data_IF_337340418496
#
_entry.id   IF_337340418496
#
_cell.length_a   1.000
_cell.length_b   1.000
_cell.length_c   1.000
_cell.angle_alpha   90.00
_cell.angle_beta   90.00
_cell.angle_gamma   90.00
#
_symmetry.space_group_name_H-M   'P 1'
#
loop_
_entity.id
_entity.type
_entity.pdbx_description
1 polymer ?
#
# COMPACT_ATOMS: atom_id res chain seq x y z
N UNK A 1 35.04 -15.38 -1.37
CA UNK A 1 33.93 -14.59 -1.01
C UNK A 1 33.54 -13.60 -1.29
N UNK A 2 32.97 -13.79 -2.78
CA UNK A 2 32.85 -12.63 -3.95
C UNK A 2 31.81 -12.98 -5.02
N UNK A 3 30.69 -11.78 -4.56
CA UNK A 3 29.93 -11.33 -5.64
C UNK A 3 28.59 -12.26 -5.90
N UNK A 4 27.46 -12.64 -5.01
CA UNK A 4 26.56 -13.21 -5.01
C UNK A 4 25.19 -12.33 -5.63
N UNK A 5 25.74 -10.90 -5.79
CA UNK A 5 24.58 -9.89 -5.56
C UNK A 5 24.56 -9.56 -7.20
N UNK A 6 25.27 -10.08 -8.08
CA UNK A 6 25.40 -9.57 -9.36
C UNK A 6 24.81 -11.02 -10.67
N UNK A 7 23.91 -9.84 -11.06
CA UNK A 7 22.93 -10.12 -12.53
C UNK A 7 21.65 -10.59 -12.08
N UNK A 8 20.36 -10.38 -11.84
CA UNK A 8 19.21 -9.67 -12.82
C UNK A 8 18.74 -8.63 -12.65
N UNK A 9 18.50 -7.41 -13.69
CA UNK A 9 18.70 -6.20 -13.79
C UNK A 9 17.02 -6.60 -14.70
N UNK A 10 15.71 -6.33 -13.57
CA UNK A 10 14.72 -6.51 -14.42
C UNK A 10 14.45 -5.51 -15.38
N UNK A 11 14.55 -6.20 -16.44
CA UNK A 11 14.12 -5.22 -17.70
C UNK A 11 13.02 -4.75 -17.89
N UNK A 12 11.99 -4.19 -16.89
CA UNK A 12 11.32 -2.77 -17.63
C UNK A 12 11.23 -1.69 -17.37
N UNK A 13 11.80 -1.47 -18.62
CA UNK A 13 11.53 -0.51 -19.44
C UNK A 13 10.46 0.52 -19.49
N UNK A 14 10.67 1.30 -18.26
CA UNK A 14 9.93 2.31 -18.19
C UNK A 14 10.84 3.68 -18.74
N UNK A 15 10.27 4.34 -20.13
CA UNK A 15 10.65 5.39 -20.70
C UNK A 15 10.61 6.44 -19.76
N UNK A 16 11.12 6.83 -19.27
CA UNK A 16 11.56 7.82 -18.59
C UNK A 16 12.09 9.09 -19.49
N UNK A 17 11.39 10.22 -19.82
CA UNK A 17 10.91 11.86 -20.72
C UNK A 17 12.23 12.49 -19.08
N UNK A 18 13.41 12.67 -19.92
CA UNK A 18 14.63 13.45 -18.89
C UNK A 18 13.92 15.21 -19.09
N UNK A 19 13.80 15.40 -17.65
CA UNK A 19 13.71 16.54 -17.53
C UNK A 19 14.71 17.04 -17.24
N UNK A 20 15.87 18.27 -17.78
CA UNK A 20 16.34 18.85 -17.73
C UNK A 20 17.44 19.12 -16.05
N UNK A 21 17.83 19.31 -15.53
CA UNK A 21 19.04 19.26 -14.36
C UNK A 21 19.34 20.80 -14.76
N UNK A 22 19.05 21.54 -13.83
CA UNK A 22 19.31 23.16 -13.57
C UNK A 22 20.12 22.94 -12.51
N UNK A 23 21.75 23.74 -13.06
CA UNK A 23 22.84 23.64 -12.27
C UNK A 23 22.83 24.25 -11.51
N UNK A 24 22.71 24.52 -10.14
CA UNK A 24 23.11 26.08 -9.87
C UNK A 24 24.35 26.38 -9.08
N UNK A 25 25.26 27.17 -9.39
CA UNK A 25 26.83 27.44 -8.95
C UNK A 25 26.46 27.94 -7.53
N UNK A 26 27.58 26.88 -6.86
CA UNK A 26 27.97 27.70 -5.23
C UNK A 26 29.07 28.20 -5.50
N UNK A 27 29.12 29.71 -5.09
CA UNK A 27 30.55 30.36 -4.75
C UNK A 27 30.23 31.13 -3.24
N UNK A 28 31.70 31.11 -2.92
CA UNK A 28 31.47 31.89 -0.82
C UNK A 28 30.77 31.16 -0.22
N UNK A 29 31.35 30.85 0.82
CA UNK A 29 32.40 31.47 1.32
C UNK A 29 32.11 32.35 2.80
N UNK A 30 31.92 31.13 3.93
CA UNK A 30 32.47 32.35 5.64
C UNK A 30 32.48 30.94 6.28
N UNK A 31 33.63 31.22 7.21
CA UNK A 31 34.09 30.55 8.05
C UNK A 31 33.60 30.62 9.39
N UNK A 32 33.44 29.84 10.09
CA UNK A 32 33.17 29.96 12.16
C UNK A 32 34.05 29.36 12.42
N UNK A 33 34.63 29.63 13.79
CA UNK A 33 36.20 29.17 14.73
C UNK A 33 35.38 28.30 15.44
N UNK A 34 36.33 27.44 15.91
CA UNK A 34 36.77 26.27 17.18
C UNK A 34 36.19 26.86 18.32
N UNK A 35 35.54 26.56 19.24
CA UNK A 35 35.75 26.62 20.30
C UNK A 35 35.74 24.95 20.87
N UNK A 36 36.74 24.39 21.56
CA UNK A 36 36.66 23.16 22.54
C UNK A 36 36.56 23.74 24.13
N UNK A 37 35.45 23.11 24.64
CA UNK A 37 35.17 23.14 25.98
C UNK A 37 34.95 21.67 26.35
N UNK A 38 35.68 21.36 27.27
CA UNK A 38 35.66 20.05 28.34
C UNK A 38 34.59 20.14 29.44
N UNK A 39 33.28 19.33 29.42
CA UNK A 39 33.07 18.86 31.01
C UNK A 39 32.79 17.88 31.00
N UNK A 40 33.22 17.38 32.21
CA UNK A 40 33.86 16.19 33.03
C UNK A 40 32.03 16.04 33.59
N UNK A 41 32.29 14.02 33.78
CA UNK A 41 31.59 13.40 34.45
C UNK A 41 30.49 13.75 35.31
N UNK A 42 29.84 12.49 35.39
CA UNK A 42 28.84 11.79 36.27
C UNK A 42 27.39 12.15 36.24
N UNK A 43 26.48 11.62 35.39
CA UNK A 43 25.42 11.37 35.62
C UNK A 43 24.52 9.83 35.68
N UNK A 44 24.52 8.90 36.90
CA UNK A 44 23.80 7.82 36.16
C UNK A 44 22.09 7.84 35.81
N UNK A 45 21.92 7.90 34.66
CA UNK A 45 20.55 8.19 34.16
C UNK A 45 19.96 6.52 34.27
N UNK A 46 19.35 6.16 35.44
CA UNK A 46 18.34 5.22 35.42
C UNK A 46 17.69 5.01 34.56
N UNK A 47 17.55 3.21 34.21
CA UNK A 47 16.14 3.23 33.26
C UNK A 47 15.13 3.78 33.57
N UNK A 48 14.73 4.57 32.78
CA UNK A 48 13.79 4.71 32.69
C UNK A 48 12.71 3.98 31.60
N UNK A 49 11.59 3.28 32.25
CA UNK A 49 11.02 2.31 31.81
C UNK A 49 9.90 3.13 30.79
N UNK A 50 10.32 3.18 29.18
CA UNK A 50 9.26 3.58 28.40
C UNK A 50 7.93 3.15 28.80
N UNK A 51 6.83 3.86 29.54
CA UNK A 51 5.88 3.52 29.00
C UNK A 51 5.35 4.27 27.67
N UNK A 52 5.43 3.30 26.53
CA UNK A 52 4.86 4.04 25.70
C UNK A 52 3.87 4.22 25.26
N UNK A 53 3.58 5.38 25.21
CA UNK A 53 1.99 5.83 24.98
C UNK A 53 1.60 5.77 23.86
N UNK A 54 1.29 4.94 23.76
CA UNK A 54 0.49 3.89 22.63
C UNK A 54 -0.89 5.12 21.82
N UNK A 55 -0.20 5.66 21.02
CA UNK A 55 -0.54 7.00 19.64
C UNK A 55 -1.77 5.67 19.30
N UNK A 56 -2.58 5.92 19.83
CA UNK A 56 -4.02 5.54 19.28
C UNK A 56 -4.12 6.54 18.17
N UNK A 57 -4.19 5.82 16.97
CA UNK A 57 -4.08 6.50 15.60
C UNK A 57 -5.43 6.84 15.63
N UNK A 58 -5.95 7.82 15.29
CA UNK A 58 -7.27 8.62 14.80
C UNK A 58 -8.13 7.97 14.30
N UNK A 59 -9.03 7.35 14.58
CA UNK A 59 -9.95 6.38 13.57
C UNK A 59 -11.38 7.40 13.68
N UNK A 60 -11.10 8.03 12.26
CA UNK A 60 -12.00 8.91 11.91
C UNK A 60 -13.77 8.71 11.48
N UNK A 61 -13.53 7.06 11.47
CA UNK A 61 -14.91 6.66 11.45
C UNK A 61 -15.75 6.14 12.78
N UNK A 62 -14.90 6.65 13.92
CA UNK A 62 -15.53 5.96 15.26
C UNK A 62 -16.89 6.41 15.19
N UNK A 63 -17.85 5.81 15.80
CA UNK A 63 -18.94 6.08 16.20
C UNK A 63 -19.96 6.24 14.86
N UNK A 64 -19.30 6.41 13.76
CA UNK A 64 -20.23 6.36 12.43
C UNK A 64 -21.27 4.97 12.51
N UNK A 65 -22.37 5.50 12.08
CA UNK A 65 -23.16 4.45 11.62
C UNK A 65 -23.62 4.15 9.84
N UNK A 66 -23.51 2.67 9.75
CA UNK A 66 -23.73 2.33 8.41
C UNK A 66 -24.76 2.80 7.20
N UNK A 67 -24.72 3.42 6.32
CA UNK A 67 -25.61 4.21 5.77
C UNK A 67 -26.50 2.96 5.15
N UNK A 68 -27.59 3.45 4.98
CA UNK A 68 -28.73 2.03 4.06
C UNK A 68 -28.01 2.72 2.66
N UNK A 69 -28.35 1.55 1.46
CA UNK A 69 -28.12 1.61 0.51
C UNK A 69 -29.17 2.87 -0.46
N UNK A 70 -28.91 3.16 -1.04
CA UNK A 70 -29.30 4.22 -1.75
C UNK A 70 -30.27 4.13 -2.61
N UNK A 71 -29.17 3.19 -3.69
CA UNK A 71 -29.95 2.56 -4.91
C UNK A 71 -29.29 0.89 -4.60
N UNK A 72 -30.33 -0.34 -5.58
CA UNK A 72 -29.65 -1.75 -5.70
C UNK A 72 -28.71 -1.42 -6.49
N UNK A 73 -27.82 -2.91 -6.30
CA UNK A 73 -26.71 -2.94 -7.16
C UNK A 73 -27.01 -2.99 -8.77
N UNK A 74 -28.30 -3.31 -9.02
CA UNK A 74 -28.81 -4.04 -10.48
C UNK A 74 -28.61 -2.29 -11.33
N UNK A 75 -29.34 -1.31 -10.05
CA UNK A 75 -29.40 0.04 -10.64
C UNK A 75 -28.04 0.73 -10.86
N UNK A 76 -27.49 0.76 -9.76
CA UNK A 76 -25.97 1.28 -9.99
C UNK A 76 -25.46 0.47 -11.09
N UNK A 77 -25.34 -0.78 -11.38
CA UNK A 77 -24.68 -1.37 -12.54
C UNK A 77 -25.24 -0.66 -13.84
N UNK A 78 -26.38 -0.56 -14.00
CA UNK A 78 -27.11 0.31 -15.16
C UNK A 78 -26.45 1.59 -15.60
N UNK A 79 -26.56 2.40 -14.15
CA UNK A 79 -25.62 3.68 -14.56
C UNK A 79 -24.17 3.83 -14.79
N UNK A 80 -23.42 2.36 -14.28
CA UNK A 80 -21.98 2.43 -14.78
C UNK A 80 -21.87 2.19 -16.07
N UNK A 81 -23.05 1.11 -17.15
CA UNK A 81 -22.56 0.88 -18.12
C UNK A 81 -23.45 1.40 -19.09
N UNK A 82 -24.99 1.47 -18.86
CA UNK A 82 -25.78 2.48 -19.79
C UNK A 82 -25.83 3.93 -19.99
N UNK A 83 -25.87 4.66 -18.95
CA UNK A 83 -25.94 5.77 -18.53
C UNK A 83 -24.06 6.11 -19.11
N UNK A 84 -23.51 5.58 -18.41
CA UNK A 84 -21.72 5.98 -18.60
C UNK A 84 -21.25 4.98 -19.58
N UNK A 85 -20.01 4.88 -19.72
CA UNK A 85 -19.32 3.52 -20.63
C UNK A 85 -18.46 3.53 -19.18
N UNK A 86 -18.00 1.96 -19.50
CA UNK A 86 -17.13 0.98 -18.33
C UNK A 86 -15.82 1.81 -18.31
N UNK A 87 -15.40 2.09 -19.57
CA UNK A 87 -14.06 3.57 -19.84
C UNK A 87 -14.23 4.73 -19.18
N UNK A 88 -15.51 5.28 -18.73
CA UNK A 88 -15.19 6.13 -17.90
C UNK A 88 -15.02 6.50 -16.54
N UNK A 89 -14.81 5.40 -16.05
CA UNK A 89 -14.59 5.23 -14.50
C UNK A 89 -13.57 4.88 -14.17
N UNK A 90 -13.19 6.01 -13.40
CA UNK A 90 -12.21 5.93 -12.03
C UNK A 90 -12.45 4.89 -11.14
N UNK A 91 -11.37 3.90 -11.18
CA UNK A 91 -11.66 2.93 -9.96
C UNK A 91 -10.71 3.17 -8.29
N UNK A 92 -11.43 3.26 -7.20
CA UNK A 92 -10.38 3.42 -6.37
C UNK A 92 -10.94 2.27 -5.06
N UNK A 93 -9.83 1.55 -5.61
CA UNK A 93 -9.79 0.56 -3.98
C UNK A 93 -9.44 0.29 -2.73
N UNK A 94 -10.02 -0.72 -2.00
CA UNK A 94 -9.13 -0.64 -0.74
C UNK A 94 -9.16 -1.92 0.08
N UNK A 95 -8.95 -1.91 1.68
CA UNK A 95 -8.92 -3.10 2.07
C UNK A 95 -10.01 -4.19 1.85
N UNK A 96 -11.14 -4.10 1.70
CA UNK A 96 -12.47 -4.64 1.32
C UNK A 96 -12.43 -5.31 0.32
N UNK A 97 -11.30 -5.27 -0.86
CA UNK A 97 -11.44 -5.52 -2.10
C UNK A 97 -10.78 -7.16 -2.02
N UNK A 98 -9.80 -7.02 -0.76
CA UNK A 98 -9.11 -8.34 -0.92
C UNK A 98 -9.17 -9.49 0.56
N UNK A 99 -10.51 -9.03 1.15
CA UNK A 99 -11.02 -9.84 2.38
C UNK A 99 -11.40 -11.08 1.41
N UNK A 100 -11.52 -11.12 0.68
CA UNK A 100 -11.80 -12.75 -0.32
C UNK A 100 -10.66 -13.21 -0.47
N UNK A 101 -9.44 -12.63 -0.85
CA UNK A 101 -8.26 -13.93 -0.45
C UNK A 101 -7.64 -13.99 0.29
N UNK A 102 -8.45 -13.97 1.51
CA UNK A 102 -7.76 -14.36 2.94
C UNK A 102 -6.83 -13.09 3.48
N UNK A 103 -6.51 -11.87 3.23
CA UNK A 103 -6.07 -10.53 3.92
C UNK A 103 -7.40 -9.96 4.11
N UNK A 104 -6.80 -9.25 5.80
CA UNK A 104 -7.64 -9.00 6.34
C UNK A 104 -8.07 -7.51 5.95
N UNK A 105 -8.51 -6.72 6.86
CA UNK A 105 -9.23 -5.16 6.37
C UNK A 105 -8.37 -4.69 7.72
N UNK A 106 -8.42 -3.16 7.65
CA UNK A 106 -8.13 -2.78 8.81
C UNK A 106 -9.38 -2.25 9.94
N UNK A 107 -10.96 -2.04 9.32
CA UNK A 107 -11.86 -1.27 9.97
C UNK A 107 -13.26 -1.90 9.76
N UNK A 108 -13.13 -2.98 8.94
CA UNK A 108 -14.21 -4.28 8.89
C UNK A 108 -14.17 -4.85 10.60
N UNK A 109 -16.03 -4.98 10.50
CA UNK A 109 -16.66 -5.74 12.01
C UNK A 109 -15.71 -6.54 12.30
N UNK A 110 -15.16 -7.56 12.12
CA UNK A 110 -14.10 -8.44 12.70
C UNK A 110 -13.06 -8.16 12.67
N UNK A 111 -12.36 -6.86 12.22
CA UNK A 111 -10.61 -6.55 12.45
C UNK A 111 -10.85 -5.99 13.56
N UNK A 112 -9.90 -6.87 14.37
CA UNK A 112 -9.24 -6.53 15.69
C UNK A 112 -8.50 -5.00 15.29
N UNK A 113 -8.27 -4.57 16.52
CA UNK A 113 -7.53 -2.94 17.12
C UNK A 113 -6.39 -3.00 16.69
N UNK A 114 -5.51 -2.84 15.52
CA UNK A 114 -3.96 -2.67 15.37
C UNK A 114 -3.52 -1.12 15.10
N UNK A 115 -2.06 -1.41 15.79
CA UNK A 115 -1.22 -0.22 15.73
C UNK A 115 -0.40 -0.27 14.80
N UNK A 116 -0.48 0.07 13.52
CA UNK A 116 0.52 -0.46 11.96
C UNK A 116 1.70 0.61 12.25
N UNK A 117 3.29 0.52 12.05
CA UNK A 117 3.44 0.95 11.41
C UNK A 117 3.88 2.53 11.07
N UNK A 118 4.10 3.46 12.21
CA UNK A 118 4.35 5.08 11.80
C UNK A 118 5.52 4.99 10.92
N UNK A 119 5.82 6.11 9.87
CA UNK A 119 7.27 6.50 9.58
C UNK A 119 8.22 7.43 10.51
N UNK A 120 7.43 8.09 11.37
CA UNK A 120 8.22 8.58 12.65
C UNK A 120 8.90 7.35 13.27
N UNK A 121 8.07 6.42 13.96
CA UNK A 121 8.71 5.18 14.75
C UNK A 121 9.36 4.46 13.49
N UNK A 122 9.27 3.73 12.43
CA UNK A 122 10.06 3.58 12.01
C UNK A 122 12.03 3.81 11.36
N UNK A 123 11.95 5.74 11.64
CA UNK A 123 13.00 6.35 11.68
C UNK A 123 13.50 6.73 12.95
N UNK A 124 12.80 6.45 14.03
CA UNK A 124 13.16 6.64 15.70
C UNK A 124 14.40 5.60 15.70
N UNK A 125 14.49 4.90 16.05
CA UNK A 125 15.43 3.74 16.37
C UNK A 125 15.99 3.00 15.05
N UNK A 126 17.01 2.08 15.67
CA UNK A 126 17.20 0.96 14.85
C UNK A 126 16.38 -0.64 15.09
N UNK A 127 16.18 -0.57 16.56
CA UNK A 127 15.10 -1.53 16.92
C UNK A 127 13.91 -1.54 16.83
N UNK A 128 13.27 -0.25 16.65
CA UNK A 128 11.93 -0.34 15.42
C UNK A 128 12.06 -0.43 14.44
N UNK A 129 12.99 -0.74 13.60
CA UNK A 129 13.35 -1.20 12.23
C UNK A 129 13.06 -2.36 12.15
N UNK A 130 14.41 -2.54 13.34
CA UNK A 130 14.72 -4.36 13.58
C UNK A 130 13.00 -5.22 13.51
N UNK A 131 12.42 -4.64 14.84
CA UNK A 131 11.19 -4.78 14.86
C UNK A 131 10.07 -4.84 13.97
N UNK A 132 10.50 -4.09 12.78
CA UNK A 132 9.14 -3.92 11.23
C UNK A 132 9.71 -5.06 11.00
N UNK A 133 11.27 -5.11 10.35
CA UNK A 133 11.36 -6.52 9.76
C UNK A 133 11.67 -7.60 9.72
N UNK A 134 11.38 -8.07 11.26
CA UNK A 134 11.13 -9.40 11.94
C UNK A 134 9.62 -9.70 11.78
N UNK A 135 8.67 -8.93 12.01
CA UNK A 135 7.60 -8.90 11.99
C UNK A 135 6.85 -8.97 10.50
N UNK A 136 7.57 -8.23 9.32
CA UNK A 136 7.47 -8.50 7.82
C UNK A 136 8.11 -9.70 7.47
N UNK A 137 9.08 -9.90 7.80
CA UNK A 137 9.64 -11.22 7.48
C UNK A 137 8.94 -12.50 7.70
N UNK A 138 8.55 -12.38 8.90
CA UNK A 138 7.52 -13.88 9.12
C UNK A 138 6.32 -13.80 8.78
N UNK A 139 5.73 -12.51 7.99
CA UNK A 139 4.41 -12.47 7.38
C UNK A 139 4.35 -12.33 5.89
N UNK A 140 5.59 -12.34 5.54
CA UNK A 140 6.04 -12.58 3.97
C UNK A 140 5.59 -13.47 3.23
N UNK A 141 5.63 -15.40 3.66
CA UNK A 141 4.96 -16.13 3.12
C UNK A 141 4.02 -15.92 3.05
N UNK A 142 2.95 -15.97 3.56
CA UNK A 142 1.68 -15.69 4.03
C UNK A 142 1.14 -14.83 2.51
N UNK A 143 1.80 -13.67 2.59
CA UNK A 143 1.30 -12.32 1.81
C UNK A 143 2.05 -12.84 0.21
N UNK A 144 3.14 -13.44 -0.05
CA UNK A 144 3.33 -13.56 -1.30
C UNK A 144 2.66 -14.93 -1.70
N UNK A 145 2.03 -16.01 -0.70
CA UNK A 145 1.00 -16.80 -1.17
C UNK A 145 -0.43 -16.17 -1.52
N UNK A 146 -0.87 -15.83 -1.21
CA UNK A 146 -1.90 -14.68 -1.15
C UNK A 146 -2.31 -14.47 -2.97
N UNK A 147 -3.91 -15.21 -3.33
CA UNK A 147 -4.16 -14.97 -4.69
C UNK A 147 -5.14 -14.25 -5.38
N UNK A 148 -5.43 -13.62 -6.08
CA UNK A 148 -6.34 -12.60 -6.54
C UNK A 148 -7.68 -13.20 -6.26
N UNK A 149 -9.08 -12.83 -6.20
CA UNK A 149 -10.06 -13.08 -5.76
C UNK A 149 -10.95 -13.36 -6.94
N UNK A 150 -12.51 -13.55 -7.03
CA UNK A 150 -13.35 -13.20 -7.94
C UNK A 150 -13.68 -11.50 -8.28
N UNK A 151 -13.72 -10.73 -7.48
CA UNK A 151 -13.10 -9.18 -7.49
C UNK A 151 -12.25 -8.85 -8.48
N UNK A 152 -11.24 -9.33 -7.88
CA UNK A 152 -10.08 -9.02 -8.66
C UNK A 152 -10.21 -8.95 -9.77
N UNK A 153 -10.18 -10.38 -10.33
CA UNK A 153 -10.21 -11.10 -12.27
C UNK A 153 -11.32 -10.59 -12.71
N UNK A 154 -12.31 -10.13 -11.90
CA UNK A 154 -13.84 -9.68 -12.93
C UNK A 154 -13.28 -7.96 -12.92
N UNK A 155 -12.67 -7.35 -12.29
CA UNK A 155 -12.14 -6.13 -12.40
C UNK A 155 -10.81 -5.79 -12.98
N UNK A 156 -10.11 -6.72 -13.28
CA UNK A 156 -9.33 -6.66 -14.42
C UNK A 156 -10.16 -7.10 -16.11
N UNK A 157 -10.90 -7.81 -15.85
CA UNK A 157 -11.34 -7.54 -17.14
C UNK A 157 -12.35 -6.62 -17.95
N UNK A 158 -12.72 -5.71 -16.77
CA UNK A 158 -13.13 -4.46 -17.16
C UNK A 158 -12.55 -3.39 -18.03
N UNK A 159 -12.78 -2.41 -19.06
CA UNK A 159 -11.96 -1.91 -19.42
C UNK A 159 -12.34 -0.32 -18.76
N UNK A 160 -12.36 -0.01 -17.75
CA UNK A 160 -12.09 0.95 -16.80
C UNK A 160 -10.96 2.21 -16.86
N UNK A 161 -11.31 2.98 -16.69
CA UNK A 161 -10.15 4.69 -17.32
C UNK A 161 -9.09 4.03 -16.55
N UNK A 162 -8.69 3.13 -14.97
CA UNK A 162 -7.82 2.75 -14.80
C UNK A 162 -8.26 2.18 -13.20
N UNK A 163 -7.43 1.87 -12.29
CA UNK A 163 -7.72 1.16 -10.61
C UNK A 163 -6.47 2.33 -10.02
N UNK A 164 -6.64 2.78 -8.99
CA UNK A 164 -5.84 3.79 -8.00
C UNK A 164 -6.11 2.58 -6.47
N UNK A 165 -5.44 1.69 -6.41
CA UNK A 165 -4.91 1.39 -5.43
C UNK A 165 -4.73 1.43 -3.85
N UNK A 166 -5.03 1.70 -2.93
CA UNK A 166 -4.77 1.78 -1.43
C UNK A 166 -4.12 0.48 -0.60
N UNK A 167 -4.55 -0.77 -1.18
CA UNK A 167 -4.17 -1.71 -0.72
C UNK A 167 -2.36 -1.73 -1.53
N UNK A 168 -1.44 -2.85 -0.66
CA UNK A 168 -0.46 -3.15 -1.03
C UNK A 168 0.63 -4.47 -1.53
N UNK A 169 -0.64 -5.23 -1.67
CA UNK A 169 -0.78 -6.80 -1.44
C UNK A 169 -0.67 -7.61 -3.04
N UNK A 170 -0.36 -6.08 -4.04
CA UNK A 170 -0.26 -6.58 -5.29
C UNK A 170 -1.33 -7.48 -6.31
N UNK A 171 -2.16 -7.29 -5.72
CA UNK A 171 -3.63 -8.49 -5.93
C UNK A 171 -4.07 -8.23 -7.48
N UNK A 172 -4.28 -6.89 -7.42
CA UNK A 172 -4.87 -6.15 -9.22
C UNK A 172 -3.78 -6.61 -10.25
N UNK A 173 -2.49 -6.40 -9.85
CA UNK A 173 -1.45 -6.50 -10.84
C UNK A 173 -1.68 -8.08 -11.31
N UNK A 174 -1.89 -9.35 -10.25
CA UNK A 174 -1.19 -10.46 -10.63
C UNK A 174 -3.08 -10.98 -11.24
N UNK A 175 -4.07 -10.15 -10.92
CA UNK A 175 -5.23 -10.24 -11.56
C UNK A 175 -5.30 -9.88 -12.93
N UNK A 176 -4.40 -8.79 -13.43
CA UNK A 176 -4.33 -8.38 -14.76
C UNK A 176 -3.42 -9.15 -15.62
N UNK A 177 -2.38 -9.85 -15.02
CA UNK A 177 -1.56 -10.87 -15.35
C UNK A 177 -1.81 -12.25 -15.92
N UNK A 178 -2.65 -12.39 -15.01
CA UNK A 178 -3.79 -13.55 -15.04
C UNK A 178 -4.61 -13.69 -15.90
N UNK A 179 -5.50 -12.77 -16.20
CA UNK A 179 -6.45 -12.25 -17.39
C UNK A 179 -5.72 -12.01 -18.46
N UNK A 180 -4.24 -11.26 -18.50
CA UNK A 180 -3.70 -11.38 -20.09
C UNK A 180 -3.34 -12.58 -20.73
N UNK A 181 -2.67 -13.30 -19.48
CA UNK A 181 -2.10 -14.59 -19.82
C UNK A 181 -3.32 -15.50 -20.26
N UNK A 182 -4.37 -15.54 -19.81
CA UNK A 182 -5.52 -16.55 -20.62
C UNK A 182 -6.64 -15.77 -21.61
N UNK A 183 -6.05 -14.67 -22.13
CA UNK A 183 -6.56 -14.04 -23.20
C UNK A 183 -5.79 -14.31 -24.35
N UNK A 184 -4.54 -14.35 -23.98
CA UNK A 184 -3.01 -14.67 -25.02
C UNK A 184 -2.55 -13.47 -25.78
N UNK A 185 -1.73 -13.98 -26.69
CA UNK A 185 -1.19 -12.68 -27.25
C UNK A 185 -2.28 -12.14 -28.74
N UNK A 186 -2.83 -13.17 -29.51
CA UNK A 186 -3.32 -12.65 -30.35
C UNK A 186 -5.08 -12.36 -30.40
N UNK A 187 -5.22 -11.98 -28.98
CA UNK A 187 -6.78 -12.18 -28.83
C UNK A 187 -7.77 -10.76 -29.40
N UNK A 188 -6.62 -9.54 -30.07
CA UNK A 188 -6.95 -8.38 -29.97
C UNK A 188 -7.74 -7.79 -29.14
N UNK A 189 -8.01 -8.22 -28.02
CA UNK A 189 -8.49 -7.77 -26.86
C UNK A 189 -7.72 -6.13 -26.62
N UNK A 190 -8.01 -5.48 -25.59
CA UNK A 190 -7.45 -4.41 -25.30
C UNK A 190 -6.70 -4.75 -23.99
N UNK A 191 -5.46 -3.67 -23.92
CA UNK A 191 -4.23 -4.14 -23.05
C UNK A 191 -5.38 -4.09 -21.64
N UNK A 192 -5.08 -4.85 -20.22
CA UNK A 192 -5.94 -4.23 -19.23
C UNK A 192 -5.50 -2.97 -18.58
N UNK A 193 -6.77 -2.26 -17.47
CA UNK A 193 -6.73 -1.40 -17.57
C UNK A 193 -5.48 -1.10 -15.85
N UNK A 194 -4.90 0.48 -16.54
CA UNK A 194 -3.93 0.62 -15.39
C UNK A 194 -4.14 0.65 -14.22
N UNK A 195 -3.23 0.00 -13.27
CA UNK A 195 -3.09 -0.20 -11.54
C UNK A 195 -1.57 1.20 -11.06
N UNK A 196 -2.19 2.00 -10.50
CA UNK A 196 -1.52 2.91 -9.64
C UNK A 196 -1.76 2.53 -8.25
N UNK A 197 -0.31 1.94 -7.74
CA UNK A 197 -0.33 1.55 -6.31
C UNK A 197 -0.11 3.22 -5.73
N UNK A 198 -1.26 3.06 -5.07
CA UNK A 198 -1.07 4.75 -4.11
C UNK A 198 -0.25 4.58 -3.19
N UNK A 199 -0.40 3.31 -2.01
CA UNK A 199 0.61 3.33 -1.02
C UNK A 199 1.67 2.32 -1.18
N UNK A 200 2.30 1.91 -2.69
CA UNK A 200 3.34 1.65 -2.87
C UNK A 200 2.71 -0.30 -2.75
N UNK A 201 3.93 -1.34 -2.92
CA UNK A 201 3.77 -2.57 -2.85
C UNK A 201 4.64 -3.23 -2.04
N UNK A 202 4.30 -4.18 -1.31
CA UNK A 202 5.28 -5.05 -0.55
C UNK A 202 6.10 -6.07 -1.14
N UNK A 203 5.83 -5.88 -2.82
CA UNK A 203 6.59 -6.69 -3.78
C UNK A 203 8.05 -6.13 -3.71
N UNK A 204 7.87 -4.82 -3.56
CA UNK A 204 9.14 -4.26 -3.69
C UNK A 204 9.83 -3.67 -2.28
N UNK A 205 11.10 -3.07 -2.41
CA UNK A 205 12.15 -2.90 -1.57
C UNK A 205 12.57 -1.54 -1.53
N UNK A 206 12.61 -0.30 -1.29
CA UNK A 206 13.42 0.80 -1.07
C UNK A 206 14.61 1.49 -0.33
N UNK A 207 15.74 1.88 -1.24
CA UNK A 207 17.09 1.90 -0.39
C UNK A 207 16.35 3.93 -0.22
N UNK A 208 16.39 4.17 1.05
CA UNK A 208 15.68 5.38 1.75
C UNK A 208 17.05 6.76 1.07
N UNK A 209 18.30 5.98 1.26
CA UNK A 209 19.37 6.71 0.87
C UNK A 209 19.19 7.37 -0.92
N UNK A 210 19.30 6.50 -1.67
CA UNK A 210 19.50 6.88 -3.23
C UNK A 210 18.02 6.47 -3.71
N UNK A 211 16.97 5.55 -2.74
CA UNK A 211 16.20 5.43 -3.95
C UNK A 211 16.40 3.79 -4.52
N UNK A 212 17.41 3.10 -4.49
CA UNK A 212 17.76 1.94 -5.16
C UNK A 212 16.45 1.01 -4.85
N UNK A 213 15.79 0.28 -6.16
CA UNK A 213 14.80 -0.19 -5.65
C UNK A 213 15.22 -1.90 -5.71
N UNK A 214 14.48 -3.29 -4.92
CA UNK A 214 14.86 -4.67 -4.91
C UNK A 214 13.79 -5.01 -4.66
N UNK A 215 13.52 -6.35 -5.11
CA UNK A 215 12.60 -7.58 -5.33
C UNK A 215 12.42 -7.92 -3.40
N UNK A 216 11.64 -8.30 -2.87
CA UNK A 216 11.13 -8.44 -1.77
C UNK A 216 11.61 -9.93 -2.08
N UNK A 217 11.45 -10.55 -2.27
CA UNK A 217 12.10 -11.82 -2.47
C UNK A 217 13.61 -12.26 -2.45
N UNK A 218 14.23 -11.29 -3.41
CA UNK A 218 15.18 -11.08 -2.64
C UNK A 218 15.52 -10.72 -1.55
N UNK A 219 15.34 -9.81 -0.70
CA UNK A 219 15.63 -9.12 0.47
C UNK A 219 14.83 -10.21 1.66
N UNK A 220 14.06 -10.88 1.50
CA UNK A 220 13.94 -12.26 2.19
C UNK A 220 14.48 -13.13 2.42
N UNK A 221 15.12 -13.39 1.05
CA UNK A 221 16.32 -14.31 1.24
C UNK A 221 17.59 -14.10 2.13
N UNK A 222 18.13 -12.86 1.84
CA UNK A 222 18.98 -11.81 2.28
C UNK A 222 18.98 -11.80 4.23
N UNK A 223 17.41 -11.95 4.78
CA UNK A 223 16.93 -11.55 6.25
C UNK A 223 17.23 -12.96 6.47
N UNK A 224 16.43 -14.00 5.89
CA UNK A 224 16.54 -15.51 6.18
C UNK A 224 18.02 -15.51 6.33
N UNK A 225 19.27 -15.38 5.44
CA UNK A 225 20.41 -15.84 5.38
C UNK A 225 21.27 -15.24 6.97
N UNK A 226 20.51 -14.18 7.07
CA UNK A 226 21.01 -13.45 8.40
C UNK A 226 20.59 -13.49 10.09
N UNK A 227 19.09 -13.98 10.06
CA UNK A 227 18.41 -14.69 11.01
C UNK A 227 17.99 -16.22 10.95
N UNK A 228 19.27 -17.57 10.49
CA UNK A 228 19.01 -18.55 10.54
C UNK A 228 17.56 -19.08 10.98
N UNK A 229 18.02 -18.62 12.41
CA UNK A 229 17.36 -19.43 13.79
C UNK A 229 15.81 -18.55 14.56
N UNK A 230 15.81 -17.91 13.67
CA UNK A 230 15.22 -16.90 14.74
C UNK A 230 13.64 -17.14 14.49
N UNK A 231 12.92 -18.03 13.57
CA UNK A 231 11.44 -18.48 13.34
C UNK A 231 11.44 -19.77 14.44
N UNK A 232 12.64 -20.68 14.64
CA UNK A 232 12.42 -21.38 15.71
C UNK A 232 12.66 -20.80 17.07
N UNK A 233 13.64 -19.71 17.63
CA UNK A 233 13.46 -18.86 19.00
C UNK A 233 12.56 -18.26 19.25
N UNK A 234 11.99 -17.82 18.52
CA UNK A 234 10.35 -17.02 19.18
C UNK A 234 8.89 -17.89 18.44
N UNK A 235 9.42 -19.63 18.62
CA UNK A 235 8.49 -20.60 18.15
C UNK A 235 7.01 -20.18 17.59
N UNK A 236 7.34 -19.90 16.72
CA UNK A 236 6.26 -19.74 15.58
C UNK A 236 6.51 -19.79 14.14
N UNK A 237 5.61 -20.83 13.75
CA UNK A 237 5.81 -21.15 12.10
C UNK A 237 5.38 -19.99 11.62
N UNK A 238 6.08 -19.36 10.07
CA UNK A 238 5.50 -18.52 9.31
C UNK A 238 4.38 -19.22 8.53
N UNK A 239 3.83 -20.56 8.22
CA UNK A 239 2.70 -20.52 7.52
C UNK A 239 1.60 -20.35 8.41
N UNK A 240 1.79 -20.32 9.68
CA UNK A 240 0.56 -20.56 10.95
C UNK A 240 0.16 -19.22 10.92
N UNK A 241 1.08 -18.18 10.60
CA UNK A 241 0.41 -16.44 11.37
C UNK A 241 -0.63 -15.97 10.85
N UNK A 242 -1.20 -15.04 11.43
CA UNK A 242 -2.60 -14.17 11.27
C UNK A 242 -1.29 -12.89 10.76
N UNK A 243 -2.05 -12.00 9.55
CA UNK A 243 -1.17 -11.01 8.98
C UNK A 243 -2.14 -10.15 8.96
N UNK A 244 -1.62 -8.63 9.60
CA UNK A 244 -2.06 -7.27 9.10
C UNK A 244 -2.65 -7.19 7.41
N UNK A 245 -2.99 -6.47 7.04
CA UNK A 245 -3.09 -6.13 5.88
C UNK A 245 -2.24 -5.45 5.02
N UNK A 246 -1.18 -5.03 5.52
CA UNK A 246 0.20 -4.40 5.16
C UNK A 246 1.31 -5.87 5.14
N UNK A 247 0.87 -7.40 5.82
CA UNK A 247 1.44 -8.26 5.61
C UNK A 247 2.06 -8.39 7.12
N UNK A 248 2.16 -7.39 8.10
CA UNK A 248 3.21 -7.44 9.23
C UNK A 248 1.95 -8.44 10.34
N UNK A 249 2.76 -8.85 10.86
CA UNK A 249 2.47 -9.96 12.36
C UNK A 249 2.90 -9.21 13.71
N UNK A 250 1.96 -9.76 14.82
CA UNK A 250 2.88 -9.42 15.98
C UNK A 250 3.28 -10.61 17.17
N UNK A 251 4.58 -10.11 16.67
CA UNK A 251 5.80 -10.62 17.77
C UNK A 251 5.76 -9.71 18.99
N UNK A 252 6.10 -10.21 20.01
CA UNK A 252 6.17 -9.75 21.45
C UNK A 252 7.85 -9.23 21.57
N UNK A 253 8.76 -10.29 21.23
CA UNK A 253 10.36 -10.59 20.92
C UNK A 253 10.80 -10.59 19.75
N UNK A 254 11.72 -9.28 19.72
CA UNK A 254 12.44 -9.38 17.95
C UNK A 254 13.89 -8.79 18.50
N UNK A 255 13.94 -9.26 19.37
CA UNK A 255 15.50 -9.00 20.07
C UNK A 255 16.61 -9.51 18.73
N UNK A 256 17.45 -9.10 18.66
CA UNK A 256 18.55 -9.87 17.79
C UNK A 256 18.44 -9.64 16.20
N UNK A 257 17.24 -9.31 16.00
CA UNK A 257 16.76 -9.43 14.07
C UNK A 257 17.91 -8.35 13.60
N UNK A 258 18.41 -9.05 12.41
CA UNK A 258 19.57 -8.67 11.91
C UNK A 258 19.13 -7.93 10.56
N UNK A 259 19.23 -6.38 10.12
CA UNK A 259 18.46 -6.46 8.80
C UNK A 259 19.66 -5.73 8.01
N UNK A 260 19.46 -6.26 7.12
CA UNK A 260 20.61 -5.56 6.48
C UNK A 260 20.28 -4.59 5.37
N UNK A 261 21.73 -3.73 5.31
CA UNK A 261 21.94 -2.13 4.50
C UNK A 261 21.71 -2.83 2.89
N UNK A 262 21.35 -1.52 2.70
CA UNK A 262 21.25 -1.48 0.81
C UNK A 262 22.69 -1.72 0.32
N UNK A 263 22.97 -2.91 -0.84
CA UNK A 263 23.71 -3.42 -0.94
C UNK A 263 24.53 -2.66 -2.23
N UNK A 264 24.07 -1.39 -2.66
CA UNK A 264 24.31 -0.85 -3.55
C UNK A 264 25.17 0.52 -2.60
N UNK A 265 25.10 1.03 -1.78
CA UNK A 265 25.19 2.04 -1.02
C UNK A 265 25.23 2.24 0.69
N UNK A 266 24.95 1.17 1.01
CA UNK A 266 24.66 0.89 2.88
C UNK A 266 24.02 2.07 3.46
N UNK A 267 23.09 2.32 2.53
CA UNK A 267 21.91 3.27 3.17
C UNK A 267 20.67 2.11 3.46
N UNK A 268 19.58 2.57 4.67
CA UNK A 268 18.59 2.08 4.94
C UNK A 268 17.57 1.53 3.86
N UNK A 269 17.11 0.34 4.15
CA UNK A 269 16.34 -0.18 3.52
C UNK A 269 15.14 -0.31 4.56
N UNK A 270 13.95 0.05 3.21
CA UNK A 270 12.32 0.29 3.87
C UNK A 270 11.57 -0.57 2.92
N UNK A 271 9.99 -1.38 3.14
CA UNK A 271 9.40 -1.82 1.95
C UNK A 271 9.12 -0.56 1.09
N UNK A 272 8.29 -0.97 0.16
CA UNK A 272 8.22 -0.26 -0.73
C UNK A 272 6.67 0.67 -0.34
N UNK A 273 6.21 1.08 0.74
CA UNK A 273 5.30 1.33 1.18
C UNK A 273 5.07 2.66 1.77
N UNK A 274 3.85 3.30 1.76
CA UNK A 274 3.32 4.53 2.28
C UNK A 274 3.10 4.21 3.79
N UNK A 275 3.86 4.60 4.81
CA UNK A 275 3.23 4.30 5.77
C UNK A 275 2.46 5.15 6.92
N UNK A 276 2.14 5.04 8.00
CA UNK A 276 1.14 6.11 7.87
C UNK A 276 1.97 6.87 9.13
N UNK A 277 1.28 8.27 8.62
CA UNK A 277 1.80 9.70 8.72
C UNK A 277 3.11 10.35 7.55
N UNK A 278 2.94 9.10 6.57
CA UNK A 278 4.34 9.46 5.86
C UNK A 278 3.21 10.56 4.25
N UNK A 279 4.28 10.54 3.70
CA UNK A 279 3.59 11.37 2.37
C UNK A 279 3.59 10.02 1.11
N UNK A 280 2.52 10.30 0.42
CA UNK A 280 2.57 9.88 -1.14
C UNK A 280 3.44 10.32 -1.54
N UNK A 281 4.90 9.49 -2.91
CA UNK A 281 5.41 10.04 -3.34
C UNK A 281 4.49 10.85 -4.61
N UNK A 282 5.24 11.95 -4.92
CA UNK A 282 4.40 12.88 -5.80
C UNK A 282 4.38 12.38 -7.37
N UNK A 283 5.02 11.70 -7.78
CA UNK A 283 4.73 11.09 -8.96
C UNK A 283 3.67 9.62 -9.08
N UNK A 284 3.52 9.28 -7.62
CA UNK A 284 1.67 8.45 -7.71
C UNK A 284 0.87 8.82 -7.75
N UNK A 285 0.89 10.16 -6.81
CA UNK A 285 -0.28 11.23 -6.73
C UNK A 285 -0.32 11.53 -8.08
N UNK A 286 0.56 11.90 -9.50
CA UNK A 286 0.60 12.98 -10.49
C UNK A 286 -0.32 11.67 -11.35
N UNK A 287 0.15 10.34 -11.44
CA UNK A 287 -0.45 8.95 -11.96
C UNK A 287 -1.63 8.92 -11.94
N UNK A 288 -2.18 8.92 -10.30
CA UNK A 288 -3.72 8.84 -9.35
C UNK A 288 -4.44 9.98 -10.22
N UNK A 289 -3.98 11.25 -10.28
CA UNK A 289 -4.71 12.15 -10.46
C UNK A 289 -5.08 12.27 -11.73
N UNK A 290 -4.03 11.66 -12.99
CA UNK A 290 -4.28 11.63 -14.59
C UNK A 290 -5.61 10.45 -14.78
N UNK A 291 -5.62 9.29 -14.21
CA UNK A 291 -6.85 8.67 -14.45
C UNK A 291 -8.32 9.32 -14.04
N UNK A 292 -7.90 9.98 -12.59
CA UNK A 292 -9.24 10.45 -11.75
C UNK A 292 -9.72 11.98 -12.44
N UNK A 293 -8.66 12.65 -13.45
CA UNK A 293 -9.17 13.98 -14.03
C UNK A 293 -9.82 13.50 -15.03
N UNK A 294 -9.48 12.26 -16.22
CA UNK A 294 -9.72 12.08 -17.34
C UNK A 294 -11.06 11.11 -16.84
N UNK A 295 -11.28 10.88 -16.11
CA UNK A 295 -12.93 9.68 -15.82
C UNK A 295 -13.71 11.18 -15.50
N UNK A 296 -15.03 10.28 -15.93
CA UNK A 296 -16.20 11.31 -16.19
C UNK A 296 -17.01 10.83 -14.47
N UNK A 297 -16.30 9.92 -14.09
CA UNK A 297 -17.07 9.45 -12.54
C UNK A 297 -15.76 8.85 -11.61
N UNK A 298 -15.98 8.56 -10.50
CA UNK A 298 -15.15 7.58 -9.72
C UNK A 298 -15.89 6.04 -9.07
N UNK A 299 -15.51 5.52 -8.76
CA UNK A 299 -16.02 4.23 -7.79
C UNK A 299 -15.03 3.35 -7.03
N UNK A 300 -15.56 3.26 -5.71
CA UNK A 300 -14.67 3.42 -4.57
C UNK A 300 -15.48 1.92 -4.10
N UNK A 301 -14.37 1.32 -4.36
CA UNK A 301 -14.55 -0.41 -3.61
C UNK A 301 -13.92 -0.87 -2.69
N UNK A 302 -14.36 -1.45 -1.43
CA UNK A 302 -14.35 -1.69 -0.42
C UNK A 302 -13.14 -0.92 0.32
N UNK A 303 -13.50 0.37 0.37
CA UNK A 303 -12.61 1.37 1.00
C UNK A 303 -13.26 2.58 1.99
N UNK A 304 -12.80 2.44 2.97
CA UNK A 304 -13.80 3.14 4.50
C UNK A 304 -13.54 4.96 4.22
N UNK A 305 -12.22 5.18 3.27
CA UNK A 305 -11.80 6.47 2.81
C UNK A 305 -11.65 7.04 4.03
N UNK A 306 -10.96 6.73 5.02
CA UNK A 306 -10.47 6.79 6.56
C UNK A 306 -9.21 7.80 6.22
N UNK A 307 -7.99 7.48 5.31
CA UNK A 307 -6.90 8.26 5.12
C UNK A 307 -7.28 9.30 3.87
N UNK A 308 -6.64 10.30 4.08
CA UNK A 308 -7.32 11.30 3.27
C UNK A 308 -6.46 11.27 1.89
N UNK A 309 -5.19 10.13 1.78
CA UNK A 309 -5.45 10.15 -0.04
C UNK A 309 -5.71 9.76 -1.01
N UNK A 310 -7.12 8.51 -0.14
CA UNK A 310 -7.66 8.13 -0.99
C UNK A 310 -8.71 8.82 -1.09
N UNK A 311 -9.40 9.35 0.16
CA UNK A 311 -10.60 10.39 0.08
C UNK A 311 -10.76 11.55 -0.81
N UNK A 312 -9.37 12.06 -1.03
CA UNK A 312 -9.26 13.49 -1.94
C UNK A 312 -9.86 13.09 -3.02
N UNK A 313 -9.71 12.01 -3.55
CA UNK A 313 -10.12 11.92 -5.34
C UNK A 313 -11.48 11.60 -5.17
N UNK A 314 -12.03 11.11 -4.03
CA UNK A 314 -13.76 11.30 -3.58
C UNK A 314 -14.11 12.72 -3.57
N UNK A 315 -13.31 13.60 -3.15
CA UNK A 315 -13.98 14.99 -2.64
C UNK A 315 -13.44 15.98 -3.88
N UNK A 316 -12.56 15.54 -4.75
CA UNK A 316 -12.69 16.48 -6.33
C UNK A 316 -13.75 15.41 -7.19
N UNK A 317 -13.63 14.38 -7.50
CA UNK A 317 -15.05 14.53 -8.02
C UNK A 317 -15.99 14.78 -7.50
N UNK A 318 -16.30 14.89 -6.49
CA UNK A 318 -17.64 15.43 -6.14
C UNK A 318 -17.57 17.25 -6.63
N UNK A 319 -16.24 17.76 -5.86
CA UNK A 319 -16.62 19.28 -6.28
C UNK A 319 -16.14 19.69 -7.82
N UNK A 320 -15.97 18.55 -8.62
CA UNK A 320 -16.13 18.96 -9.72
C UNK A 320 -17.62 18.37 -10.89
N UNK A 321 -18.31 17.88 -9.64
CA UNK A 321 -20.26 17.33 -10.16
C UNK A 321 -20.09 16.15 -11.41
N UNK A 322 -18.69 15.47 -10.71
CA UNK A 322 -18.34 13.86 -11.44
C UNK A 322 -19.40 13.13 -10.69
N UNK A 323 -19.84 12.16 -11.21
CA UNK A 323 -20.60 11.31 -10.54
C UNK A 323 -19.68 10.25 -9.27
N UNK A 324 -20.04 10.02 -8.09
CA UNK A 324 -19.21 9.44 -6.70
C UNK A 324 -20.37 7.86 -6.68
N UNK A 325 -19.79 6.66 -7.08
CA UNK A 325 -20.33 5.50 -6.57
C UNK A 325 -19.42 5.05 -5.50
N UNK A 326 -19.90 4.66 -4.35
CA UNK A 326 -19.25 4.21 -2.99
C UNK A 326 -20.36 2.72 -2.98
N UNK A 327 -19.52 1.37 -2.90
CA UNK A 327 -19.56 0.08 -2.39
C UNK A 327 -18.59 -0.40 -1.46
N UNK A 328 -19.13 -0.64 -0.06
CA UNK A 328 -18.74 -1.54 0.92
C UNK A 328 -20.09 -1.42 1.76
N UNK A 329 -19.57 -2.64 2.76
CA UNK A 329 -20.49 -2.96 3.60
C UNK A 329 -20.32 -2.48 5.15
N UNK A 330 -19.30 -1.37 5.15
CA UNK A 330 -19.26 -0.18 6.60
C UNK A 330 -19.47 0.71 6.15
N UNK A 331 -19.46 1.88 7.14
CA UNK A 331 -19.37 3.25 6.88
C UNK A 331 -18.23 3.66 6.16
N UNK A 332 -18.38 4.90 5.86
CA UNK A 332 -17.13 5.80 4.78
C UNK A 332 -16.94 7.12 5.37
N UNK A 333 -15.87 7.87 5.14
CA UNK A 333 -15.73 9.03 5.23
C UNK A 333 -16.30 10.11 4.23
N UNK A 334 -16.89 9.28 3.22
CA UNK A 334 -17.26 9.67 1.80
C UNK A 334 -18.50 9.69 1.57
N UNK A 335 -19.35 8.91 2.58
CA UNK A 335 -21.10 8.82 2.34
C UNK A 335 -21.45 9.92 2.05
N UNK A 336 -21.30 10.91 2.31
CA UNK A 336 -21.94 12.52 2.49
C UNK A 336 -21.89 12.89 0.83
N UNK A 337 -20.52 12.07 -0.14
CA UNK A 337 -20.83 12.58 -1.21
C UNK A 337 -20.83 11.82 -2.07
N UNK A 338 -21.86 10.48 -1.82
CA UNK A 338 -21.68 9.73 -2.98
C UNK A 338 -23.14 10.08 -3.36
N UNK A 339 -22.81 10.07 -4.45
CA UNK A 339 -24.69 9.51 -5.31
C UNK A 339 -25.04 8.50 -5.42
N UNK A 340 -24.52 7.28 -5.90
CA UNK A 340 -24.88 5.73 -5.24
C UNK A 340 -23.89 4.92 -4.61
N UNK A 341 -24.55 4.30 -3.41
CA UNK A 341 -23.99 3.95 -2.55
C UNK A 341 -25.07 2.24 -2.27
N UNK A 342 -23.84 1.33 -2.57
CA UNK A 342 -24.11 -0.22 -2.31
C UNK A 342 -23.64 -0.20 -0.77
N UNK A 343 -24.52 -1.44 0.24
CA UNK A 343 -23.90 -1.54 1.30
C UNK A 343 -23.41 -3.45 0.89
N UNK A 344 -23.63 -3.82 -0.58
CA UNK A 344 -23.39 -5.18 -0.67
C UNK A 344 -21.67 -5.67 -0.60
N UNK A 345 -21.01 -6.51 -0.31
CA UNK A 345 -19.93 -7.67 -0.74
C UNK A 345 -19.43 -7.12 -1.93
N UNK A 346 -18.01 -6.65 -1.92
CA UNK A 346 -17.42 -5.84 -3.21
C UNK A 346 -17.38 -7.52 -4.36
N UNK A 347 -17.26 -8.51 -3.92
CA UNK A 347 -16.80 -8.75 -4.63
C UNK A 347 -18.67 -9.53 -5.58
N UNK A 348 -19.23 -9.76 -5.13
CA UNK A 348 -20.81 -9.76 -5.63
C UNK A 348 -21.16 -9.20 -6.52
N UNK A 349 -20.84 -7.60 -6.03
CA UNK A 349 -21.13 -6.24 -7.14
C UNK A 349 -20.23 -6.04 -8.22
N UNK A 350 -18.83 -6.26 -8.24
CA UNK A 350 -18.24 -6.11 -9.41
C UNK A 350 -18.16 -7.75 -10.20
N UNK A 351 -18.66 -8.61 -9.61
CA UNK A 351 -18.89 -9.70 -10.41
C UNK A 351 -20.21 -9.44 -11.30
N UNK A 352 -21.28 -8.63 -11.12
CA UNK A 352 -22.42 -8.36 -11.61
C UNK A 352 -21.65 -7.81 -12.29
N UNK A 353 -21.43 -6.50 -11.71
CA UNK A 353 -20.95 -5.55 -12.98
C UNK A 353 -20.35 -6.05 -14.23
N UNK A 354 -19.53 -7.21 -14.16
CA UNK A 354 -18.38 -7.46 -15.08
C UNK A 354 -19.40 -8.65 -16.02
N UNK A 355 -20.65 -8.95 -15.81
CA UNK A 355 -21.31 -9.75 -16.63
C UNK A 355 -22.21 -9.01 -17.56
N UNK A 356 -22.15 -7.73 -17.56
CA UNK A 356 -23.38 -6.93 -17.96
C UNK A 356 -22.63 -5.96 -19.61
#
# INVERSE_FOLDING_TARGET
>A
MTNFWNRRRLRHRYVFDMVPTISVNASQGAGFPAAAEEISEHTKVSPHVYSGAMAVIFDPLRGRVRPDASHSDAEIVDVLTETYSDADWAVLTGAGMSTDSGVPDYRGPDSPPRNPMTIQTFHSHPDQRARYWARSWMGWPRMRGTRPNRAHLALAELPVAGIITQNVDGLHQSAAEAVAAERGNDSGAPAPSPVIDLHGSLDRVICLQNGHLFDRDLVQRRLSELNPDFAEEVGIDPIDVETAPDGDVELEDTAGFIVPDCPECGGLLKPDVVYFGDSVPAARVQQANRIADEAAGIVVLGSSLAVLSGLRFVRTAAKEGKPVVIVTDGPTRGDELADYRSISRVADFVTTWARR
#
